data_IF_607530393170
#
_entry.id   IF_607530393170
#
_cell.length_a   1.000
_cell.length_b   1.000
_cell.length_c   1.000
_cell.angle_alpha   90.00
_cell.angle_beta   90.00
_cell.angle_gamma   90.00
#
_symmetry.space_group_name_H-M   'P 1'
#
loop_
_entity.id
_entity.type
_entity.pdbx_description
1 polymer ?
#
# COMPACT_ATOMS: atom_id res chain seq x y z
N UNK A 1 24.88 35.73 -3.10
CA UNK A 1 23.77 34.65 -2.38
C UNK A 1 23.05 34.03 -3.06
N UNK A 2 23.69 32.88 -3.31
CA UNK A 2 22.34 31.73 -3.66
C UNK A 2 21.80 31.12 -3.37
N UNK A 3 20.47 30.98 -3.67
CA UNK A 3 19.34 30.45 -3.53
C UNK A 3 19.28 29.21 -3.78
N UNK A 4 19.57 28.04 -2.97
CA UNK A 4 19.49 26.72 -3.46
C UNK A 4 17.98 26.24 -3.15
N UNK A 5 17.36 26.83 -4.55
CA UNK A 5 15.73 25.83 -4.43
C UNK A 5 16.01 24.27 -4.67
N UNK A 6 16.22 23.61 -3.33
CA UNK A 6 16.17 22.29 -4.23
C UNK A 6 14.98 22.22 -5.03
N UNK A 7 15.06 21.00 -5.82
CA UNK A 7 14.28 21.08 -7.60
C UNK A 7 13.16 20.13 -6.35
N UNK A 8 11.89 20.59 -5.86
CA UNK A 8 11.02 19.53 -5.69
C UNK A 8 11.17 18.36 -6.37
N UNK A 9 11.36 17.51 -5.77
CA UNK A 9 11.24 15.99 -6.61
C UNK A 9 9.84 15.52 -5.85
N UNK A 10 8.91 16.28 -6.14
CA UNK A 10 7.99 15.03 -6.49
C UNK A 10 7.85 14.13 -7.85
N UNK A 11 8.77 12.92 -7.09
CA UNK A 11 8.47 11.85 -7.74
C UNK A 11 6.63 11.99 -7.89
N UNK A 12 5.98 12.15 -8.81
CA UNK A 12 4.92 11.03 -9.26
C UNK A 12 4.72 9.67 -8.82
N UNK A 13 3.58 9.00 -8.25
CA UNK A 13 3.62 7.88 -8.24
C UNK A 13 3.19 7.74 -9.64
N UNK A 14 3.73 6.57 -10.70
CA UNK A 14 3.69 6.48 -11.79
C UNK A 14 1.77 6.46 -11.67
N UNK A 15 1.00 7.24 -13.54
CA UNK A 15 -0.51 7.13 -13.00
C UNK A 15 -0.56 5.73 -13.01
N UNK A 16 -0.28 5.29 -12.36
CA UNK A 16 -1.12 3.67 -12.24
C UNK A 16 -1.96 3.02 -11.13
N UNK A 17 -3.28 3.34 -11.31
CA UNK A 17 -4.29 2.52 -10.76
C UNK A 17 -5.12 1.96 -11.06
N UNK A 18 -5.18 0.53 -10.34
CA UNK A 18 -6.00 0.00 -10.55
C UNK A 18 -6.87 -0.48 -9.49
N UNK A 19 -8.34 -1.02 -9.78
CA UNK A 19 -9.42 -1.40 -9.17
C UNK A 19 -9.52 -3.20 -9.06
N UNK A 20 -9.50 -3.47 -7.90
CA UNK A 20 -9.61 -4.75 -7.56
C UNK A 20 -10.60 -5.08 -7.00
N UNK A 21 -11.82 -6.39 -7.84
CA UNK A 21 -13.08 -6.34 -7.21
C UNK A 21 -12.60 -7.48 -6.04
N UNK A 22 -13.75 -7.05 -4.51
CA UNK A 22 -13.47 -7.87 -3.90
C UNK A 22 -14.72 -9.15 -3.58
N UNK A 23 -14.60 -9.64 -3.35
CA UNK A 23 -15.84 -10.66 -3.36
C UNK A 23 -17.08 -10.55 -2.36
N UNK A 24 -16.33 -10.54 -1.16
CA UNK A 24 -16.96 -9.95 0.26
C UNK A 24 -15.92 -8.64 0.80
N UNK A 25 -16.75 -7.41 1.63
CA UNK A 25 -15.98 -6.53 1.95
C UNK A 25 -15.73 -6.94 3.51
N UNK A 26 -14.78 -7.64 3.81
CA UNK A 26 -13.84 -8.01 4.75
C UNK A 26 -12.85 -8.03 5.10
N UNK A 27 -11.91 -7.30 6.12
CA UNK A 27 -10.66 -7.38 6.42
C UNK A 27 -9.22 -8.14 6.05
N UNK A 28 -10.15 -9.52 6.52
CA UNK A 28 -9.37 -10.20 6.19
C UNK A 28 -9.38 -10.51 5.01
N UNK A 29 -10.62 -10.83 3.83
CA UNK A 29 -10.25 -10.90 2.25
C UNK A 29 -10.37 -9.58 1.77
N UNK A 30 -9.73 -8.27 2.34
CA UNK A 30 -8.78 -7.56 1.79
C UNK A 30 -7.11 -7.63 1.67
N UNK A 31 -6.94 -8.17 3.11
CA UNK A 31 -5.76 -8.51 2.84
C UNK A 31 -5.06 -9.98 2.06
N UNK A 32 -5.36 -10.77 2.30
CA UNK A 32 -5.46 -11.86 1.18
C UNK A 32 -5.50 -11.62 -0.42
N UNK A 33 -6.24 -10.38 -0.31
CA UNK A 33 -6.90 -10.21 -2.03
C UNK A 33 -5.27 -8.73 -2.09
N UNK A 34 -5.20 -8.44 -1.23
CA UNK A 34 -3.89 -7.21 -1.48
C UNK A 34 -2.72 -7.97 -1.59
N UNK A 35 -2.63 -9.13 -0.80
CA UNK A 35 -1.05 -9.89 -1.03
C UNK A 35 -1.34 -10.69 -2.01
N UNK A 36 -1.90 -11.04 -2.79
CA UNK A 36 -2.20 -12.06 -3.99
C UNK A 36 -1.60 -10.69 -4.84
N UNK A 37 -2.75 -9.70 -5.27
CA UNK A 37 -2.98 -8.81 -6.31
C UNK A 37 -1.68 -7.91 -6.48
N UNK A 38 -1.28 -7.25 -5.48
CA UNK A 38 -0.22 -6.07 -5.42
C UNK A 38 0.80 -6.86 -4.81
N UNK A 39 1.24 -7.33 -4.13
CA UNK A 39 2.95 -7.89 -3.30
C UNK A 39 3.36 -9.02 -4.34
N UNK A 40 1.94 -10.11 -4.90
CA UNK A 40 2.39 -10.95 -5.94
C UNK A 40 3.33 -10.68 -6.88
N UNK A 41 2.44 -9.42 -7.74
CA UNK A 41 2.72 -8.66 -8.69
C UNK A 41 4.04 -7.56 -8.66
N UNK A 42 3.80 -6.82 -7.48
CA UNK A 42 4.81 -5.65 -7.63
C UNK A 42 6.59 -5.36 -6.41
N UNK A 43 5.62 -6.69 -5.58
CA UNK A 43 7.08 -7.27 -4.33
C UNK A 43 5.87 -5.72 -2.91
N UNK A 44 6.87 -6.43 -1.85
CA UNK A 44 6.19 -5.62 -0.76
C UNK A 44 6.25 -3.87 -0.77
N UNK A 45 5.13 -3.03 -0.50
CA UNK A 45 5.73 -1.73 -0.69
C UNK A 45 6.25 -1.65 0.79
N UNK A 46 6.97 -0.36 0.62
CA UNK A 46 7.62 0.10 1.64
C UNK A 46 6.52 1.01 2.41
N UNK A 47 5.87 1.57 1.93
CA UNK A 47 4.65 2.51 2.19
C UNK A 47 3.55 2.54 1.87
N UNK A 48 2.24 2.36 2.55
CA UNK A 48 0.88 2.21 1.97
C UNK A 48 0.50 3.51 2.44
N UNK A 49 -0.29 4.16 1.66
CA UNK A 49 -1.40 5.54 2.30
C UNK A 49 -2.76 4.86 1.90
N UNK A 50 -3.73 5.46 3.25
CA UNK A 50 -4.93 4.90 2.61
C UNK A 50 -5.87 6.05 3.64
N UNK A 51 -7.21 6.24 3.25
CA UNK A 51 -8.29 6.87 3.86
C UNK A 51 -8.76 6.09 5.56
N UNK A 52 -7.90 5.61 5.68
CA UNK A 52 -7.84 4.43 7.38
C UNK A 52 -9.49 4.58 7.87
N UNK A 53 -9.95 3.55 6.83
CA UNK A 53 -10.96 2.55 6.69
C UNK A 53 -10.77 1.35 8.05
N UNK A 54 -12.38 1.54 8.29
CA UNK A 54 -11.84 0.41 9.65
C UNK A 54 -11.73 -0.79 9.41
N UNK A 55 -11.57 -1.81 8.27
CA UNK A 55 -10.85 -2.70 7.21
C UNK A 55 -9.47 -2.87 7.29
N UNK A 56 -8.65 -1.54 7.19
CA UNK A 56 -7.50 -1.04 7.12
C UNK A 56 -6.67 -1.18 8.34
N UNK A 57 -7.39 -0.60 9.11
CA UNK A 57 -6.66 0.46 10.51
C UNK A 57 -7.04 -1.62 11.33
N UNK A 58 -7.56 -2.35 10.94
CA UNK A 58 -7.41 -3.92 11.46
C UNK A 58 -6.36 -4.55 12.03
N UNK A 59 -6.22 -5.39 13.00
CA UNK A 59 -5.20 -5.80 13.19
C UNK A 59 -4.47 -6.85 11.58
N UNK A 60 -5.73 -7.79 11.11
CA UNK A 60 -5.13 -8.35 10.43
C UNK A 60 -4.70 -7.81 9.41
N UNK A 61 -5.12 -6.82 8.13
CA UNK A 61 -3.80 -5.71 7.71
C UNK A 61 -2.66 -5.06 7.87
N UNK A 62 -2.90 -4.68 8.90
CA UNK A 62 -1.73 -4.55 9.51
C UNK A 62 -0.81 -5.19 10.16
N UNK A 63 -1.46 -6.48 10.15
CA UNK A 63 -0.13 -7.40 10.54
C UNK A 63 0.32 -8.13 9.58
N UNK A 64 -0.61 -8.42 8.11
CA UNK A 64 -0.04 -8.47 6.52
C UNK A 64 0.79 -7.78 5.78
N UNK A 65 0.40 -6.41 6.04
CA UNK A 65 1.28 -5.32 6.19
C UNK A 65 3.39 -5.14 6.65
N UNK A 66 2.78 -5.85 8.13
CA UNK A 66 4.16 -5.76 8.88
C UNK A 66 4.68 -7.08 8.88
N UNK A 67 4.62 -7.81 8.27
CA UNK A 67 4.78 -9.64 8.33
C UNK A 67 6.29 -9.94 7.29
N UNK A 68 6.77 -8.92 6.79
CA UNK A 68 7.84 -9.09 5.68
C UNK A 68 8.70 -8.52 6.15
N UNK A 69 9.43 -8.77 7.32
CA UNK A 69 10.76 -8.61 7.98
C UNK A 69 11.37 -9.58 8.65
N UNK A 70 11.95 -10.83 7.59
CA UNK A 70 12.74 -11.88 7.92
C UNK A 70 13.40 -12.09 6.63
N UNK A 71 14.67 -11.55 6.55
CA UNK A 71 15.72 -11.98 5.89
C UNK A 71 16.68 -12.49 6.39
#
# INVERSE_FOLDING_TARGET
MEQIHDPKVKSSPCKYAEAISLPEVRADVLAATFAHEFIGRFGHPKIIRSDQGPKLIGRTFSSMANSTLRY
#
